data_IF_909011641671
#
_entry.id   IF_909011641671
#
_cell.length_a   1.000
_cell.length_b   1.000
_cell.length_c   1.000
_cell.angle_alpha   90.00
_cell.angle_beta   90.00
_cell.angle_gamma   90.00
#
_symmetry.space_group_name_H-M   'P 1'
#
loop_
_entity.id
_entity.type
_entity.pdbx_description
1 polymer ?
#
# COMPACT_ATOMS: atom_id res chain seq x y z
N UNK A 1 -13.38 6.05 8.74
CA UNK A 1 -12.47 6.36 8.10
C UNK A 1 -11.67 5.57 7.91
N UNK A 2 -11.36 5.66 6.29
CA UNK A 2 -10.88 4.84 5.62
C UNK A 2 -9.08 5.03 5.75
N UNK A 3 -7.91 4.44 5.32
CA UNK A 3 -6.82 4.07 5.62
C UNK A 3 -6.17 3.58 4.59
N UNK A 4 -5.25 3.83 3.99
CA UNK A 4 -4.48 3.75 3.11
C UNK A 4 -3.32 3.07 3.51
N UNK A 5 -2.70 2.30 3.40
CA UNK A 5 -1.16 1.01 3.46
C UNK A 5 -0.32 0.82 2.39
N UNK A 6 0.77 1.36 2.49
CA UNK A 6 2.10 1.15 1.52
C UNK A 6 2.75 -0.16 2.09
N UNK A 7 2.43 -1.35 1.16
CA UNK A 7 2.89 -2.85 1.67
C UNK A 7 4.62 -2.75 0.44
N UNK A 8 5.61 -2.48 0.95
CA UNK A 8 6.67 -2.71 0.21
C UNK A 8 7.58 -4.26 -0.06
N UNK A 9 8.58 -4.95 -0.01
CA UNK A 9 8.62 -5.96 -0.32
C UNK A 9 8.28 -6.66 -1.07
N UNK A 10 6.91 -7.10 -2.09
CA UNK A 10 6.22 -7.72 -2.49
C UNK A 10 7.18 -9.28 -3.31
N UNK A 11 6.73 -10.00 -3.11
CA UNK A 11 7.23 -11.45 -4.26
C UNK A 11 6.52 -10.67 -5.24
N UNK A 12 7.65 -11.00 -6.10
CA UNK A 12 6.65 -10.70 -8.01
C UNK A 12 5.53 -11.70 -8.45
N UNK A 13 5.10 -13.09 -6.93
CA UNK A 13 4.09 -13.34 -7.40
C UNK A 13 3.41 -13.05 -6.84
N UNK A 14 3.14 -12.13 -5.97
CA UNK A 14 1.80 -11.50 -5.17
C UNK A 14 1.10 -10.60 -6.07
N UNK A 15 0.04 -11.03 -6.08
CA UNK A 15 -0.77 -10.00 -7.08
C UNK A 15 -1.84 -9.15 -6.74
N UNK A 16 -2.73 -8.74 -6.92
CA UNK A 16 -3.57 -7.74 -6.25
C UNK A 16 -4.76 -8.49 -5.31
N UNK A 17 -5.24 -9.82 -5.96
CA UNK A 17 -6.09 -10.85 -5.20
C UNK A 17 -4.73 -11.54 -3.75
N UNK A 18 -3.65 -11.71 -3.59
CA UNK A 18 -2.81 -12.09 -3.08
C UNK A 18 -2.72 -11.30 -2.36
N UNK A 19 -2.64 -9.96 -2.28
CA UNK A 19 -2.55 -8.96 -1.08
C UNK A 19 -3.65 -8.93 -0.18
N UNK A 20 -4.69 -8.55 -1.43
CA UNK A 20 -5.82 -8.52 -0.53
C UNK A 20 -6.63 -9.63 0.45
N UNK A 21 -6.19 -10.47 0.11
CA UNK A 21 -6.73 -11.67 1.22
C UNK A 21 -5.67 -11.63 2.24
N UNK A 22 -4.91 -11.10 2.18
CA UNK A 22 -3.68 -11.48 2.83
C UNK A 22 -4.32 -9.95 4.29
N UNK A 23 -4.63 -8.96 3.80
CA UNK A 23 -4.77 -8.22 4.84
C UNK A 23 -6.15 -8.06 5.28
N UNK A 24 -7.08 -8.97 4.06
CA UNK A 24 -8.52 -9.35 4.64
C UNK A 24 -8.99 -9.41 5.68
N UNK A 25 -8.05 -10.38 6.75
CA UNK A 25 -8.04 -10.94 7.72
C UNK A 25 -8.10 -9.94 8.69
N UNK A 26 -8.19 -8.92 8.78
CA UNK A 26 -8.09 -7.99 9.63
C UNK A 26 -8.92 -7.17 9.59
N UNK A 27 -9.59 -6.89 8.57
CA UNK A 27 -10.82 -6.02 8.82
C UNK A 27 -11.28 -5.92 6.97
N UNK A 28 -12.26 -4.98 6.60
CA UNK A 28 -12.44 -5.38 5.42
C UNK A 28 -11.71 -4.11 4.55
N UNK A 29 -11.26 -4.68 3.35
CA UNK A 29 -10.31 -4.48 2.16
C UNK A 29 -11.17 -3.51 1.23
N UNK A 30 -10.87 -2.66 0.98
CA UNK A 30 -11.59 -1.71 0.00
C UNK A 30 -11.12 -1.46 -1.62
N UNK A 31 -9.71 -1.68 -1.44
CA UNK A 31 -8.88 -2.26 -2.25
C UNK A 31 -7.71 -2.63 -2.24
N UNK A 32 -6.69 -2.93 -3.38
CA UNK A 32 -5.53 -3.62 -2.89
C UNK A 32 -5.21 -3.75 -4.42
N UNK A 33 -3.66 -2.92 -4.85
CA UNK A 33 -2.93 -3.05 -6.27
C UNK A 33 -1.94 -3.26 -5.49
N UNK A 34 -1.06 -4.09 -6.42
CA UNK A 34 0.00 -4.39 -6.47
C UNK A 34 0.74 -2.93 -7.84
N UNK A 35 1.55 -2.38 -7.68
CA UNK A 35 1.97 -1.45 -8.77
C UNK A 35 3.16 -2.33 -9.52
N UNK A 36 2.94 -2.16 -11.00
CA UNK A 36 3.64 -3.27 -11.95
C UNK A 36 4.14 -2.23 -12.38
N UNK A 37 5.51 -2.32 -13.17
CA UNK A 37 6.63 -1.83 -13.65
C UNK A 37 5.86 -1.62 -15.34
N UNK A 38 5.62 -0.35 -16.09
CA UNK A 38 5.27 -0.64 -16.89
C UNK A 38 5.87 -1.15 -17.91
N UNK A 39 6.88 -0.97 -18.37
CA UNK A 39 7.92 -1.49 -19.71
C UNK A 39 7.94 -3.32 -19.45
N UNK A 40 7.85 -3.67 -18.67
CA UNK A 40 7.98 -5.32 -18.50
C UNK A 40 6.80 -6.17 -17.49
N UNK A 41 5.79 -5.44 -17.08
CA UNK A 41 4.19 -5.80 -16.62
C UNK A 41 4.61 -6.69 -15.53
N UNK A 42 5.72 -6.61 -14.64
CA UNK A 42 5.83 -7.18 -13.55
C UNK A 42 5.88 -6.61 -12.09
N UNK A 43 5.52 -7.04 -11.37
CA UNK A 43 5.40 -6.20 -9.75
C UNK A 43 6.75 -5.45 -9.52
N UNK A 44 6.31 -4.13 -9.13
CA UNK A 44 7.85 -3.35 -8.82
C UNK A 44 7.97 -4.03 -7.43
N UNK A 45 7.38 -5.27 -6.56
CA UNK A 45 7.26 -5.57 -5.22
C UNK A 45 7.30 -4.67 -4.30
N UNK A 46 6.25 -3.74 -4.97
CA UNK A 46 5.26 -2.87 -4.09
C UNK A 46 3.73 -2.85 -4.12
N UNK A 47 3.22 -2.73 -3.35
CA UNK A 47 1.16 -1.86 -3.31
C UNK A 47 0.98 -1.16 -2.70
N UNK A 48 -0.43 -1.44 -2.80
CA UNK A 48 -1.26 -0.41 -1.78
C UNK A 48 -2.47 -1.01 -1.27
N UNK A 49 -2.63 -0.77 0.26
CA UNK A 49 -3.84 -1.47 0.58
C UNK A 49 -4.65 -0.90 1.24
N UNK A 50 -6.33 -0.25 1.20
CA UNK A 50 -6.91 0.62 1.38
C UNK A 50 -8.30 -0.14 2.39
N UNK A 51 -8.48 0.17 3.75
CA UNK A 51 -9.22 -0.21 4.67
C UNK A 51 -10.49 0.44 4.76
N UNK A 52 -11.44 0.12 5.06
CA UNK A 52 -12.70 1.78 5.21
C UNK A 52 -12.54 1.10 6.58
N UNK A 53 -11.96 0.98 7.53
CA UNK A 53 -11.37 1.43 8.95
C UNK A 53 -10.28 1.61 9.35
N UNK A 54 -9.88 2.81 9.75
CA UNK A 54 -8.59 2.94 10.45
C UNK A 54 -7.97 2.38 11.29
N UNK A 55 -8.46 1.75 11.97
CA UNK A 55 -8.28 1.22 13.09
C UNK A 55 -7.95 -0.71 12.48
N UNK A 56 -8.75 -1.21 11.63
CA UNK A 56 -8.27 -2.17 11.11
C UNK A 56 -6.79 -1.80 10.14
N UNK A 57 -6.85 -0.59 10.09
CA UNK A 57 -5.33 -1.18 9.10
C UNK A 57 -4.34 -0.57 10.35
N UNK A 58 -4.73 -0.05 11.14
CA UNK A 58 -3.91 0.11 12.25
C UNK A 58 -2.53 -1.73 12.70
N UNK A 59 -3.95 -2.01 12.87
CA UNK A 59 -3.72 -3.79 13.12
C UNK A 59 -3.04 -4.68 12.40
N UNK A 60 -3.77 -4.53 10.99
CA UNK A 60 -2.81 -5.04 9.83
C UNK A 60 -1.45 -4.52 9.39
N UNK A 61 -1.29 -3.16 9.87
CA UNK A 61 0.26 -2.75 9.58
C UNK A 61 0.92 -3.54 11.07
N UNK A 62 0.21 -2.80 12.32
CA UNK A 62 1.18 -3.79 12.96
C UNK A 62 1.64 -5.18 13.07
N UNK A 63 0.77 -5.96 12.59
CA UNK A 63 0.81 -7.60 12.85
C UNK A 63 1.37 -7.96 11.44
N UNK A 64 1.24 -7.33 10.38
CA UNK A 64 2.06 -7.68 8.79
C UNK A 64 3.24 -7.00 8.80
N UNK A 65 3.52 -5.80 9.18
CA UNK A 65 5.20 -5.57 9.14
C UNK A 65 5.86 -5.97 9.29
N UNK A 66 7.28 -6.70 8.78
CA UNK A 66 8.17 -7.11 8.91
C UNK A 66 7.53 -9.20 8.84
N UNK A 67 6.29 -8.93 8.36
CA UNK A 67 6.36 -10.85 8.55
C UNK A 67 5.91 -11.28 7.03
N UNK A 68 6.15 -12.13 6.43
CA UNK A 68 6.06 -13.20 5.23
C UNK A 68 5.21 -13.37 4.55
N UNK A 69 5.23 -12.92 3.17
CA UNK A 69 4.33 -13.04 2.36
C UNK A 69 4.53 -13.61 1.07
N UNK A 70 4.49 -15.17 0.74
CA UNK A 70 4.61 -15.41 -0.66
C UNK A 70 6.25 -15.72 -0.07
N UNK A 71 6.86 -15.94 0.50
CA UNK A 71 8.12 -16.19 0.95
C UNK A 71 8.99 -15.25 1.06
N UNK A 72 8.51 -13.90 1.26
CA UNK A 72 9.41 -13.05 1.24
C UNK A 72 9.02 -11.87 2.43
N UNK A 73 9.83 -11.21 2.98
CA UNK A 73 9.09 -10.41 4.09
C UNK A 73 8.97 -8.86 3.84
N UNK A 74 7.81 -8.51 4.23
CA UNK A 74 7.44 -7.32 3.84
C UNK A 74 7.28 -6.77 4.67
N UNK A 75 6.68 -5.09 4.41
CA UNK A 75 7.16 -3.91 5.25
C UNK A 75 5.78 -3.05 5.02
N UNK A 76 5.21 -2.68 6.06
CA UNK A 76 3.98 -2.14 6.09
C UNK A 76 3.82 -0.74 6.70
N UNK A 77 3.52 0.17 5.91
CA UNK A 77 3.21 1.67 6.60
C UNK A 77 2.14 2.37 6.26
N UNK A 78 2.23 3.98 6.99
CA UNK A 78 1.06 3.90 6.22
C UNK A 78 0.87 4.99 5.26
N UNK A 79 0.37 5.08 3.89
CA UNK A 79 0.34 5.44 3.15
C UNK A 79 -0.27 6.68 2.86
N UNK A 80 0.59 8.05 3.10
CA UNK A 80 -0.28 9.69 3.04
C UNK A 80 -1.16 9.71 1.56
N UNK A 81 -2.45 10.04 1.95
CA UNK A 81 -2.75 10.14 0.59
C UNK A 81 -3.22 11.61 0.37
N UNK A 82 -2.76 12.34 -0.30
CA UNK A 82 -2.87 14.33 -0.26
C UNK A 82 -3.75 14.15 -1.14
N UNK A 83 -5.07 13.83 -0.73
CA UNK A 83 -6.10 14.12 -1.59
C UNK A 83 -6.67 15.66 -0.87
N UNK A 84 -6.85 16.36 -1.99
CA UNK A 84 -6.71 17.69 -1.49
C UNK A 84 -6.96 18.09 -0.51
N UNK A 85 -6.92 17.85 0.74
CA UNK A 85 -6.57 17.97 1.36
C UNK A 85 -5.97 19.25 1.01
N UNK A 86 -5.71 19.25 0.97
CA UNK A 86 -5.02 19.92 1.25
C UNK A 86 -4.60 20.45 0.44
N UNK A 87 -4.64 20.88 0.77
CA UNK A 87 -4.26 21.32 0.13
C UNK A 87 -3.39 21.50 -0.03
N UNK A 88 -3.19 21.52 0.40
CA UNK A 88 -2.30 22.23 0.29
C UNK A 88 -1.99 22.33 -0.61
N UNK A 89 -1.35 22.36 -0.85
CA UNK A 89 -0.98 22.08 -1.02
C UNK A 89 -0.10 22.32 -1.80
N UNK A 90 -0.29 22.05 -2.00
CA UNK A 90 0.00 22.00 -2.22
C UNK A 90 1.57 21.89 -2.94
N UNK A 91 1.74 22.54 -3.03
CA UNK A 91 2.09 22.42 -3.08
C UNK A 91 3.15 21.85 -3.55
N UNK A 92 3.18 21.70 -3.93
CA UNK A 92 3.80 20.73 -4.10
C UNK A 92 4.05 20.08 -4.51
N UNK A 93 4.42 20.52 -4.44
CA UNK A 93 4.63 19.38 -4.90
C UNK A 93 5.29 19.71 -5.38
N UNK A 94 5.52 19.61 -5.50
CA UNK A 94 6.30 19.18 -6.14
C UNK A 94 6.52 18.54 -6.59
N UNK A 95 6.81 18.18 -5.92
CA UNK A 95 6.98 17.94 -6.33
C UNK A 95 7.16 17.62 -6.63
N UNK A 96 7.40 17.25 -6.49
CA UNK A 96 7.62 16.61 -6.47
C UNK A 96 8.01 15.68 -6.46
N UNK A 97 7.96 15.93 -6.12
CA UNK A 97 8.55 15.44 -6.58
C UNK A 97 8.89 14.31 -7.15
N UNK A 98 9.14 14.44 -6.79
CA UNK A 98 8.99 13.23 -6.62
C UNK A 98 9.32 13.48 -7.54
N UNK A 99 9.69 13.23 -7.52
CA UNK A 99 9.35 12.99 -7.34
C UNK A 99 9.81 12.62 -8.15
N UNK A 100 9.78 12.78 -7.85
CA UNK A 100 9.37 12.52 -8.32
C UNK A 100 9.88 11.96 -8.31
N UNK A 101 10.01 12.27 -8.55
CA UNK A 101 9.73 12.41 -8.30
C UNK A 101 9.94 12.13 -8.38
#
# INVERSE_FOLDING_TARGET
>A
MSKKLFVGGLAWATDDQGLHAAFAEYGEVTDAKVILDRDTGRSRGFGFVTFSDDQAADEAMAALDGSMLDGRSIRVNEAQERRGGGGGGGRGGRGGGYGGG
#
